data_IF_679159919346
#
_entry.id   IF_679159919346
#
_cell.length_a   1.000
_cell.length_b   1.000
_cell.length_c   1.000
_cell.angle_alpha   90.00
_cell.angle_beta   90.00
_cell.angle_gamma   90.00
#
_symmetry.space_group_name_H-M   'P 1'
#
loop_
_entity.id
_entity.type
_entity.pdbx_description
1 polymer ?
#
# COMPACT_ATOMS: atom_id res chain seq x y z
N UNK A 1 -10.13 -7.55 0.36
CA UNK A 1 -8.75 -7.17 0.66
C UNK A 1 -7.78 -7.50 2.00
N UNK A 2 -8.33 -7.22 3.28
CA UNK A 2 -8.19 -8.01 4.63
C UNK A 2 -7.21 -9.34 4.10
N UNK A 3 -8.49 -10.15 3.90
CA UNK A 3 -8.22 -11.95 3.87
C UNK A 3 -7.54 -12.44 3.08
N UNK A 4 -7.14 -11.43 1.51
CA UNK A 4 -6.20 -11.86 0.92
C UNK A 4 -5.07 -11.64 1.58
N UNK A 5 -4.97 -10.71 1.88
CA UNK A 5 -3.29 -10.19 2.64
C UNK A 5 -2.94 -11.66 3.90
N UNK A 6 -4.50 -11.83 4.98
CA UNK A 6 -4.20 -12.80 5.70
C UNK A 6 -3.65 -14.40 5.33
N UNK A 7 -4.47 -14.58 4.26
CA UNK A 7 -4.11 -15.83 3.27
C UNK A 7 -2.43 -15.96 3.55
N UNK A 8 -2.10 -14.95 2.86
CA UNK A 8 -0.20 -14.40 2.18
C UNK A 8 0.31 -15.12 3.11
N UNK A 9 -0.20 -14.13 4.52
CA UNK A 9 0.96 -14.04 5.77
C UNK A 9 0.85 -15.59 6.37
N UNK A 10 -0.83 -16.12 6.06
CA UNK A 10 -0.56 -17.42 6.78
C UNK A 10 0.09 -18.61 6.10
N UNK A 11 0.27 -18.31 4.35
CA UNK A 11 1.05 -19.49 4.28
C UNK A 11 2.88 -19.45 4.14
N UNK A 12 2.87 -18.07 3.96
CA UNK A 12 4.66 -17.98 4.07
C UNK A 12 4.70 -18.25 5.87
N UNK A 13 4.08 -18.39 6.75
CA UNK A 13 4.24 -18.55 8.20
C UNK A 13 4.51 -20.07 8.33
N UNK A 14 3.43 -20.72 7.61
CA UNK A 14 3.41 -22.08 7.31
C UNK A 14 4.68 -22.67 6.52
N UNK A 15 5.76 -21.71 5.87
CA UNK A 15 6.65 -22.66 5.07
C UNK A 15 6.15 -22.58 3.82
N UNK A 16 4.98 -22.16 3.25
CA UNK A 16 4.61 -22.37 1.82
C UNK A 16 5.78 -21.35 1.17
N UNK A 17 7.17 -20.60 0.95
CA UNK A 17 7.96 -19.96 0.51
C UNK A 17 8.57 -19.83 -1.25
N UNK A 18 8.15 -20.87 -1.80
CA UNK A 18 7.85 -21.03 -3.11
C UNK A 18 6.79 -19.99 -3.32
N UNK A 19 6.55 -18.66 -4.18
CA UNK A 19 5.56 -18.16 -4.57
C UNK A 19 4.95 -18.05 -6.62
N UNK A 20 4.37 -18.79 -6.95
CA UNK A 20 3.92 -17.78 -8.16
C UNK A 20 3.29 -16.37 -8.30
N UNK A 21 3.57 -15.94 -9.10
CA UNK A 21 3.20 -14.57 -8.72
C UNK A 21 3.13 -14.29 -10.28
N UNK A 22 1.81 -14.04 -10.54
CA UNK A 22 1.51 -14.05 -11.89
C UNK A 22 0.11 -12.69 -11.96
N UNK A 23 0.42 -12.08 -13.32
CA UNK A 23 -0.51 -11.39 -14.44
C UNK A 23 -1.30 -11.90 -15.37
N UNK A 24 -2.68 -11.90 -15.53
CA UNK A 24 -3.50 -11.85 -16.65
C UNK A 24 -3.54 -10.76 -17.74
N UNK A 25 -2.66 -10.82 -18.94
CA UNK A 25 -2.42 -9.75 -19.73
C UNK A 25 -3.79 -8.85 -20.69
N UNK A 26 -3.91 -7.86 -19.89
CA UNK A 26 -5.56 -6.92 -20.27
C UNK A 26 -6.16 -7.65 -19.71
N UNK A 27 -6.86 -8.37 -18.88
CA UNK A 27 -7.75 -9.49 -18.52
C UNK A 27 -9.34 -8.89 -18.82
N UNK A 28 -9.68 -7.16 -18.66
CA UNK A 28 -10.95 -7.09 -18.70
C UNK A 28 -11.21 -7.10 -20.08
N UNK A 29 -10.12 -7.00 -21.20
CA UNK A 29 -10.42 -6.55 -22.40
C UNK A 29 -10.28 -7.75 -23.56
N UNK A 30 -9.56 -8.95 -22.78
CA UNK A 30 -9.76 -10.24 -23.24
C UNK A 30 -10.51 -11.53 -22.97
N UNK A 31 -11.45 -11.09 -22.13
CA UNK A 31 -12.36 -12.25 -21.74
C UNK A 31 -13.25 -12.56 -23.35
N UNK A 32 -13.37 -14.06 -23.26
CA UNK A 32 -13.82 -14.57 -24.53
C UNK A 32 -15.28 -14.65 -24.23
N UNK A 33 -16.02 -13.69 -24.90
CA UNK A 33 -17.41 -13.55 -24.59
C UNK A 33 -18.29 -14.84 -24.61
N UNK A 34 -18.20 -15.76 -25.99
CA UNK A 34 -18.49 -17.08 -26.32
C UNK A 34 -18.19 -18.20 -24.84
N UNK A 35 -17.29 -17.81 -24.19
CA UNK A 35 -16.48 -18.49 -22.86
C UNK A 35 -17.36 -18.55 -21.81
N UNK A 36 -17.34 -16.86 -21.50
CA UNK A 36 -17.94 -16.37 -20.70
C UNK A 36 -19.33 -17.24 -20.59
N UNK A 37 -20.33 -16.78 -21.57
CA UNK A 37 -22.00 -17.01 -22.01
C UNK A 37 -21.83 -18.86 -21.64
N UNK A 38 -20.74 -19.18 -22.31
CA UNK A 38 -20.53 -20.67 -21.92
C UNK A 38 -20.79 -21.31 -20.33
N UNK A 39 -19.64 -20.62 -19.25
CA UNK A 39 -19.58 -20.50 -18.23
C UNK A 39 -20.98 -20.56 -17.50
N UNK A 40 -21.38 -19.50 -17.70
CA UNK A 40 -22.51 -18.76 -17.03
C UNK A 40 -24.26 -19.62 -17.43
N UNK A 41 -23.69 -20.46 -18.24
CA UNK A 41 -25.20 -21.53 -18.33
C UNK A 41 -24.89 -22.40 -17.48
N UNK A 42 -23.83 -22.77 -17.21
CA UNK A 42 -23.53 -23.73 -15.90
C UNK A 42 -24.18 -23.57 -14.89
N UNK A 43 -24.68 -22.46 -14.12
CA UNK A 43 -25.41 -21.43 -13.32
C UNK A 43 -26.69 -20.78 -13.24
N UNK A 44 -26.81 -20.31 -14.69
CA UNK A 44 -28.12 -19.55 -15.02
C UNK A 44 -28.64 -20.38 -15.84
N UNK A 45 -29.82 -20.38 -15.96
CA UNK A 45 -30.71 -21.30 -16.63
C UNK A 45 -31.96 -20.37 -17.16
N UNK A 46 -32.21 -19.44 -17.16
CA UNK A 46 -32.59 -18.37 -17.71
C UNK A 46 -32.52 -17.32 -18.60
N UNK A 47 -33.19 -18.00 -19.56
CA UNK A 47 -32.29 -17.79 -21.55
C UNK A 47 -32.32 -15.89 -21.50
N UNK A 48 -33.48 -15.14 -21.13
CA UNK A 48 -33.80 -13.70 -20.96
C UNK A 48 -32.73 -13.07 -20.29
N UNK A 49 -32.30 -13.27 -18.99
CA UNK A 49 -31.12 -12.80 -18.31
C UNK A 49 -29.59 -12.89 -19.44
N UNK A 50 -29.48 -14.46 -19.46
CA UNK A 50 -27.80 -14.43 -20.87
C UNK A 50 -27.96 -14.03 -22.02
N UNK A 51 -29.55 -13.54 -22.78
CA UNK A 51 -29.70 -12.59 -23.91
C UNK A 51 -29.39 -11.12 -23.57
N UNK A 52 -29.94 -10.38 -22.59
CA UNK A 52 -29.54 -9.18 -21.86
C UNK A 52 -27.95 -9.01 -21.32
N UNK A 53 -27.50 -10.23 -21.05
CA UNK A 53 -25.68 -10.15 -20.93
C UNK A 53 -25.07 -10.07 -21.63
N UNK A 54 -25.30 -10.93 -22.92
CA UNK A 54 -25.25 -10.84 -24.30
C UNK A 54 -24.96 -9.74 -24.95
N UNK A 55 -26.32 -9.13 -25.17
CA UNK A 55 -26.27 -7.82 -25.36
C UNK A 55 -25.39 -6.21 -24.83
N UNK A 56 -25.45 -6.63 -23.77
CA UNK A 56 -24.51 -5.74 -23.05
C UNK A 56 -22.67 -5.85 -23.07
N UNK A 57 -22.78 -7.20 -23.55
CA UNK A 57 -20.99 -7.88 -24.01
C UNK A 57 -21.01 -6.85 -25.31
N UNK A 58 -21.81 -7.07 -26.20
CA UNK A 58 -21.89 -7.04 -27.69
C UNK A 58 -21.85 -5.22 -27.93
N UNK A 59 -22.68 -4.43 -27.03
CA UNK A 59 -22.81 -3.23 -26.63
C UNK A 59 -21.52 -2.14 -27.22
N UNK A 60 -20.60 -2.95 -26.99
CA UNK A 60 -18.51 -2.15 -27.50
C UNK A 60 -18.86 -1.07 -26.04
N UNK A 61 -17.98 -0.15 -26.60
CA UNK A 61 -17.64 1.02 -25.89
C UNK A 61 -17.42 2.17 -26.45
N UNK A 62 -17.22 3.45 -26.04
CA UNK A 62 -17.01 4.24 -26.88
C UNK A 62 -15.65 5.24 -26.21
N UNK A 63 -14.80 5.17 -27.74
CA UNK A 63 -13.14 5.72 -27.55
C UNK A 63 -12.95 6.71 -28.16
N UNK A 64 -12.57 8.18 -28.13
CA UNK A 64 -12.25 8.93 -28.99
C UNK A 64 -13.35 9.55 -29.92
N UNK A 65 -14.66 9.49 -28.96
CA UNK A 65 -16.01 9.76 -29.94
C UNK A 65 -16.33 8.04 -31.17
N UNK A 66 -15.40 7.24 -31.38
CA UNK A 66 -16.13 6.02 -32.04
C UNK A 66 -16.77 4.94 -31.14
N UNK A 67 -17.38 4.36 -31.74
CA UNK A 67 -18.66 3.08 -31.54
C UNK A 67 -16.99 2.04 -31.59
N UNK A 68 -16.62 0.73 -30.51
CA UNK A 68 -16.12 -0.03 -30.88
C UNK A 68 -16.73 -1.02 -30.41
N UNK A 69 -16.95 -2.42 -31.35
CA UNK A 69 -17.89 -3.20 -31.30
C UNK A 69 -16.39 -4.05 -31.11
N UNK A 70 -16.58 -5.43 -29.79
CA UNK A 70 -15.79 -5.94 -29.73
C UNK A 70 -16.07 -7.39 -29.34
N UNK A 71 -15.52 -8.73 -29.54
CA UNK A 71 -16.04 -10.07 -29.20
C UNK A 71 -15.36 -10.28 -28.15
N UNK A 72 -14.62 -9.45 -27.98
CA UNK A 72 -13.42 -9.52 -26.42
C UNK A 72 -14.01 -8.73 -25.50
N UNK A 73 -13.48 -8.92 -24.39
CA UNK A 73 -13.47 -8.38 -23.12
C UNK A 73 -15.41 -7.88 -22.41
N UNK A 74 -14.91 -7.02 -20.99
CA UNK A 74 -16.17 -6.57 -20.86
C UNK A 74 -16.27 -5.09 -20.91
N UNK A 75 -17.33 -4.24 -20.84
CA UNK A 75 -17.27 -3.06 -20.67
C UNK A 75 -16.36 -2.27 -19.67
N UNK A 76 -15.20 -2.14 -19.74
CA UNK A 76 -14.51 -1.23 -18.53
C UNK A 76 -15.30 -0.31 -17.56
N UNK A 77 -15.91 -0.50 -16.26
CA UNK A 77 -16.58 0.55 -15.86
C UNK A 77 -17.92 0.35 -15.52
N UNK A 78 -19.04 -0.92 -16.52
CA UNK A 78 -19.90 -1.30 -16.33
C UNK A 78 -20.11 -2.30 -14.73
N UNK A 79 -20.74 -1.48 -14.33
CA UNK A 79 -21.51 -2.00 -12.86
C UNK A 79 -21.50 -3.55 -12.90
N UNK A 80 -21.59 -4.12 -13.60
CA UNK A 80 -21.57 -5.87 -13.74
C UNK A 80 -20.20 -6.67 -14.24
N UNK A 81 -19.58 -5.43 -14.82
CA UNK A 81 -18.22 -6.67 -15.51
C UNK A 81 -17.30 -6.78 -14.48
N UNK A 82 -16.96 -6.60 -13.15
CA UNK A 82 -16.50 -7.13 -11.99
C UNK A 82 -16.72 -8.58 -11.43
N UNK A 83 -17.95 -8.59 -11.58
CA UNK A 83 -18.90 -10.05 -11.21
C UNK A 83 -18.31 -10.50 -12.46
N UNK A 84 -18.91 -10.37 -13.49
CA UNK A 84 -18.56 -11.39 -14.40
C UNK A 84 -17.29 -11.82 -14.69
N UNK A 85 -16.16 -11.23 -14.26
CA UNK A 85 -14.86 -11.41 -14.28
C UNK A 85 -14.74 -12.65 -13.49
N UNK A 86 -15.14 -12.57 -12.11
CA UNK A 86 -15.20 -13.13 -11.03
C UNK A 86 -16.01 -14.67 -11.22
N UNK A 87 -16.72 -14.45 -11.90
CA UNK A 87 -17.47 -16.21 -12.51
C UNK A 87 -16.72 -16.56 -13.23
N UNK A 88 -15.95 -15.96 -14.30
CA UNK A 88 -15.35 -16.64 -15.00
C UNK A 88 -13.90 -17.47 -14.78
N UNK A 89 -13.17 -16.30 -14.02
CA UNK A 89 -11.97 -17.01 -13.12
C UNK A 89 -12.25 -17.76 -12.08
N UNK A 90 -13.41 -18.25 -11.76
CA UNK A 90 -13.78 -19.18 -10.68
C UNK A 90 -13.69 -20.99 -11.39
N UNK A 91 -13.47 -20.70 -12.46
CA UNK A 91 -12.91 -22.00 -13.06
C UNK A 91 -11.51 -22.26 -12.95
N UNK A 92 -10.87 -21.12 -12.69
CA UNK A 92 -9.10 -21.46 -12.26
C UNK A 92 -9.17 -21.87 -10.29
N UNK A 93 -9.80 -21.24 -10.02
CA UNK A 93 -10.05 -21.82 -8.09
C UNK A 93 -10.47 -22.93 -8.36
N UNK A 94 -11.29 -23.32 -9.01
CA UNK A 94 -11.51 -24.89 -8.88
C UNK A 94 -10.79 -25.60 -9.13
N UNK A 95 -9.88 -25.05 -10.43
CA UNK A 95 -8.69 -25.95 -10.78
C UNK A 95 -7.81 -26.23 -9.80
N UNK A 96 -7.86 -24.86 -9.26
CA UNK A 96 -6.32 -25.36 -8.02
C UNK A 96 -7.10 -25.91 -6.40
N UNK A 97 -8.54 -25.86 -6.39
CA UNK A 97 -8.58 -26.48 -4.90
C UNK A 97 -8.86 -27.90 -5.55
N UNK A 98 -8.84 -28.20 -6.56
CA UNK A 98 -8.81 -29.84 -6.90
C UNK A 98 -7.50 -30.29 -7.10
N UNK A 99 -6.82 -29.67 -7.13
CA UNK A 99 -5.63 -30.24 -7.30
C UNK A 99 -4.68 -29.56 -6.07
N UNK A 100 -5.43 -29.79 -5.16
CA UNK A 100 -4.74 -29.52 -3.60
C UNK A 100 -3.86 -27.77 -3.21
N UNK A 101 -3.35 -26.99 -4.74
CA UNK A 101 -3.11 -25.97 -4.72
C UNK A 101 -3.11 -24.95 -4.26
N UNK A 102 -2.12 -24.00 -2.98
CA UNK A 102 -2.48 -23.24 -2.21
C UNK A 102 -2.66 -22.04 -2.63
N UNK A 103 -3.65 -20.63 -2.80
CA UNK A 103 -4.17 -20.16 -3.76
C UNK A 103 -4.23 -18.32 -2.93
N UNK A 104 -3.98 -17.33 -3.30
CA UNK A 104 -5.11 -16.17 -3.32
C UNK A 104 -4.98 -15.82 -4.31
N UNK A 105 -6.32 -15.50 -4.42
CA UNK A 105 -6.81 -14.39 -5.72
C UNK A 105 -7.58 -13.01 -4.91
N UNK A 106 -7.22 -11.88 -6.01
CA UNK A 106 -7.78 -10.95 -5.81
C UNK A 106 -8.29 -9.91 -7.06
N UNK A 107 -9.61 -10.42 -7.51
CA UNK A 107 -9.91 -9.98 -8.87
C UNK A 107 -9.03 -11.26 -9.73
N UNK A 108 -8.07 -10.21 -11.09
CA UNK A 108 -7.65 -11.03 -11.53
C UNK A 108 -5.95 -11.63 -11.30
N UNK A 109 -5.36 -10.39 -9.89
CA UNK A 109 -4.12 -10.98 -9.44
C UNK A 109 -4.68 -12.00 -8.36
N UNK A 110 -3.57 -13.16 -8.81
CA UNK A 110 -3.12 -14.08 -7.96
C UNK A 110 -2.12 -14.46 -7.42
N UNK A 111 -1.53 -14.80 -6.16
CA UNK A 111 -0.60 -15.57 -5.72
C UNK A 111 -0.58 -17.15 -5.97
N UNK A 112 0.41 -18.17 -6.20
CA UNK A 112 -0.04 -19.56 -5.78
C UNK A 112 1.51 -19.61 -5.02
N UNK A 113 1.31 -21.20 -4.02
CA UNK A 113 2.16 -20.69 -3.05
C UNK A 113 2.60 -22.92 -2.74
N UNK A 114 3.82 -23.11 -2.37
CA UNK A 114 4.35 -24.14 -2.28
C UNK A 114 5.42 -24.41 -1.45
N UNK A 115 5.66 -25.61 -1.00
CA UNK A 115 6.94 -25.87 -0.32
C UNK A 115 7.98 -26.29 -0.87
N UNK A 116 8.00 -26.48 -1.93
CA UNK A 116 9.08 -26.75 -2.92
C UNK A 116 9.06 -25.83 -3.92
N UNK A 117 10.28 -26.02 -4.94
CA UNK A 117 10.14 -25.69 -6.06
C UNK A 117 9.28 -26.38 -7.38
N UNK A 118 9.42 -28.08 -7.44
CA UNK A 118 8.88 -28.30 -8.12
C UNK A 118 7.33 -28.55 -8.26
N UNK A 119 6.78 -28.58 -7.26
CA UNK A 119 5.13 -28.11 -6.84
C UNK A 119 4.96 -26.98 -7.20
N UNK A 120 5.78 -25.93 -7.02
CA UNK A 120 5.05 -24.62 -7.68
C UNK A 120 5.43 -24.49 -8.80
N UNK A 121 6.38 -25.27 -9.79
CA UNK A 121 6.61 -25.26 -11.08
C UNK A 121 5.30 -26.21 -11.80
N UNK A 122 4.49 -27.03 -10.77
CA UNK A 122 3.56 -27.80 -11.23
C UNK A 122 2.35 -27.30 -11.48
N UNK A 123 2.02 -26.39 -10.31
CA UNK A 123 1.15 -25.46 -9.96
C UNK A 123 1.09 -24.62 -11.21
N UNK A 124 2.41 -23.86 -11.81
CA UNK A 124 2.38 -22.83 -13.02
C UNK A 124 1.65 -23.50 -14.02
N UNK A 125 2.34 -24.95 -14.13
CA UNK A 125 1.80 -25.45 -15.68
C UNK A 125 0.27 -25.95 -15.65
N UNK A 126 -0.20 -25.91 -14.80
CA UNK A 126 -1.48 -26.64 -14.52
C UNK A 126 -1.95 -25.16 -15.05
N UNK A 127 -1.85 -23.99 -14.04
CA UNK A 127 -2.53 -22.47 -13.75
C UNK A 127 -2.18 -21.99 -15.90
N UNK A 128 -1.28 -22.32 -16.33
CA UNK A 128 -1.44 -21.80 -17.62
C UNK A 128 -2.05 -22.34 -18.39
N UNK A 129 -2.26 -23.99 -18.65
CA UNK A 129 -2.82 -24.86 -19.28
C UNK A 129 -4.39 -23.85 -19.31
N UNK A 130 -4.76 -23.87 -17.57
CA UNK A 130 -6.21 -23.52 -17.92
C UNK A 130 -6.41 -22.21 -18.38
N UNK A 131 -5.80 -21.15 -18.18
CA UNK A 131 -5.80 -20.10 -18.55
C UNK A 131 -6.14 -20.26 -20.48
N UNK A 132 -4.78 -20.73 -20.76
CA UNK A 132 -5.25 -20.83 -22.17
C UNK A 132 -6.82 -21.82 -22.45
N UNK A 133 -6.53 -22.77 -22.15
CA UNK A 133 -8.11 -23.36 -22.33
C UNK A 133 -9.00 -22.16 -21.61
N UNK A 134 -9.24 -21.12 -20.96
CA UNK A 134 -10.40 -20.03 -20.87
C UNK A 134 -9.73 -19.25 -21.92
N UNK A 135 -8.57 -19.37 -22.52
CA UNK A 135 -8.39 -18.07 -23.30
C UNK A 135 -7.52 -16.96 -22.87
N UNK A 136 -7.44 -16.87 -22.42
CA UNK A 136 -6.56 -15.72 -21.52
C UNK A 136 -4.48 -16.31 -21.80
N UNK A 137 -4.15 -15.18 -21.56
CA UNK A 137 -2.81 -14.72 -22.02
C UNK A 137 -2.55 -14.34 -20.89
N UNK A 138 -1.03 -15.33 -20.25
CA UNK A 138 -0.44 -14.74 -19.35
C UNK A 138 0.75 -13.66 -19.66
N UNK A 139 1.12 -12.72 -18.83
CA UNK A 139 1.76 -11.65 -18.75
C UNK A 139 3.65 -11.96 -18.08
N UNK A 140 3.61 -13.13 -19.45
CA UNK A 140 5.31 -13.21 -18.79
C UNK A 140 6.74 -12.02 -18.61
N UNK A 141 6.06 -10.70 -18.52
CA UNK A 141 7.35 -9.97 -18.30
C UNK A 141 6.91 -9.99 -16.72
N UNK A 142 5.65 -10.19 -16.01
CA UNK A 142 5.08 -9.66 -15.15
C UNK A 142 5.38 -10.86 -14.11
N UNK A 143 4.92 -11.79 -14.90
CA UNK A 143 4.88 -13.48 -13.92
C UNK A 143 6.14 -13.76 -13.98
N UNK A 144 6.77 -14.61 -12.54
CA UNK A 144 7.79 -15.21 -12.30
C UNK A 144 7.23 -16.27 -10.96
N UNK A 145 8.46 -16.80 -10.65
CA UNK A 145 8.69 -17.81 -9.48
C UNK A 145 9.33 -17.15 -8.53
N UNK A 146 9.26 -17.06 -6.94
CA UNK A 146 9.70 -16.44 -6.33
C UNK A 146 10.08 -17.30 -4.93
N UNK A 147 11.26 -17.10 -4.65
CA UNK A 147 11.70 -17.97 -3.53
C UNK A 147 11.83 -16.74 -2.01
N UNK A 148 10.69 -16.98 -1.23
CA UNK A 148 11.14 -16.10 -0.16
C UNK A 148 12.08 -15.46 0.62
N UNK A 149 13.14 -16.74 0.29
CA UNK A 149 14.08 -16.72 1.37
C UNK A 149 15.05 -16.03 0.75
N UNK A 150 14.73 -15.96 -0.65
CA UNK A 150 16.17 -14.72 -1.19
C UNK A 150 15.50 -14.12 -1.63
N UNK A 151 14.29 -13.86 -2.57
CA UNK A 151 13.49 -12.57 -3.01
C UNK A 151 12.30 -12.49 -2.73
N UNK A 152 12.20 -11.21 -3.22
CA UNK A 152 11.18 -9.87 -2.49
C UNK A 152 9.77 -10.08 -3.85
N UNK A 153 8.36 -10.07 -3.01
CA UNK A 153 7.70 -10.20 -3.70
C UNK A 153 6.51 -8.56 -3.68
N UNK A 154 5.74 -8.12 -4.76
CA UNK A 154 4.66 -7.22 -4.43
C UNK A 154 3.67 -7.77 -4.35
N UNK A 155 2.55 -7.75 -3.64
CA UNK A 155 1.11 -7.52 -3.87
C UNK A 155 0.05 -6.91 -3.69
N UNK A 156 -0.89 -6.69 -4.10
CA UNK A 156 -1.49 -5.40 -3.57
C UNK A 156 -1.75 -4.52 -2.96
N UNK A 157 -0.22 -3.72 -3.82
CA UNK A 157 0.41 -2.29 -3.50
C UNK A 157 1.30 -2.87 -2.56
N UNK A 158 1.15 -3.76 -1.53
CA UNK A 158 2.36 -3.60 -0.47
C UNK A 158 4.04 -4.78 -1.04
N UNK A 159 4.92 -4.63 -0.47
CA UNK A 159 6.02 -5.16 -0.80
C UNK A 159 6.60 -6.01 0.25
N UNK A 160 6.66 -7.61 0.43
CA UNK A 160 7.16 -8.37 1.00
C UNK A 160 8.34 -8.65 0.87
N UNK A 161 9.18 -8.31 2.02
CA UNK A 161 10.78 -8.54 2.20
C UNK A 161 11.01 -9.86 2.27
N UNK A 162 11.74 -10.70 1.58
CA UNK A 162 12.00 -12.27 2.09
C UNK A 162 12.58 -12.15 4.02
N UNK A 163 12.42 -13.43 4.26
CA UNK A 163 13.19 -13.63 5.32
C UNK A 163 14.36 -13.26 5.43
N UNK A 164 14.44 -12.88 7.00
CA UNK A 164 15.97 -12.56 7.29
C UNK A 164 16.04 -13.08 8.62
N UNK A 165 17.57 -13.17 8.85
CA UNK A 165 17.64 -13.02 10.71
C UNK A 165 18.05 -12.21 11.29
N UNK A 166 17.65 -11.36 12.24
CA UNK A 166 17.19 -10.55 13.36
C UNK A 166 18.63 -9.96 13.80
N UNK A 167 19.87 -9.08 13.48
CA UNK A 167 20.60 -9.17 14.08
C UNK A 167 21.10 -9.21 15.40
N UNK A 168 19.75 -9.19 15.98
CA UNK A 168 19.79 -8.92 17.59
C UNK A 168 20.05 -10.77 18.83
N UNK A 169 18.66 -11.45 17.95
CA UNK A 169 18.64 -12.44 18.53
C UNK A 169 18.52 -13.77 17.64
N UNK A 170 19.05 -13.44 16.61
CA UNK A 170 19.54 -14.42 15.29
C UNK A 170 17.70 -15.25 15.14
N UNK A 171 16.74 -15.15 16.10
CA UNK A 171 15.43 -15.06 15.12
C UNK A 171 14.75 -14.71 13.91
N UNK A 172 14.07 -15.55 12.60
CA UNK A 172 13.49 -15.04 11.54
C UNK A 172 12.87 -14.13 11.37
N UNK A 173 12.63 -13.23 10.61
CA UNK A 173 11.54 -12.68 10.22
C UNK A 173 11.64 -12.08 9.03
N UNK A 174 10.39 -11.36 8.95
CA UNK A 174 10.39 -10.48 7.39
C UNK A 174 9.41 -9.70 7.58
N UNK A 175 9.40 -8.70 6.54
CA UNK A 175 8.94 -7.21 6.42
C UNK A 175 7.85 -6.88 5.37
N UNK A 176 6.83 -6.30 5.73
CA UNK A 176 6.06 -5.44 4.20
C UNK A 176 6.04 -4.23 5.07
N UNK A 177 5.98 -3.57 3.54
CA UNK A 177 6.35 -2.07 3.45
C UNK A 177 5.08 -1.78 2.12
N UNK A 178 4.59 -0.81 2.15
CA UNK A 178 3.98 0.23 1.14
C UNK A 178 4.67 0.07 -0.31
N UNK A 179 4.50 -0.51 -1.07
CA UNK A 179 5.10 -0.53 -2.65
C UNK A 179 5.93 1.01 -2.89
N UNK A 180 6.97 1.02 -3.38
CA UNK A 180 7.91 2.72 -3.35
C UNK A 180 6.81 3.40 -4.44
N UNK A 181 6.26 2.91 -5.07
CA UNK A 181 4.97 3.99 -6.04
C UNK A 181 3.82 4.29 -5.34
N UNK A 182 3.46 3.17 -4.71
CA UNK A 182 2.17 4.10 -3.35
C UNK A 182 2.55 5.14 -2.64
N UNK A 183 3.96 5.02 -2.30
CA UNK A 183 4.29 6.06 -1.48
C UNK A 183 5.12 7.19 -2.62
N UNK A 184 5.37 7.67 -3.24
CA UNK A 184 5.65 8.31 -4.31
C UNK A 184 3.99 9.07 -4.89
N UNK A 185 3.04 8.28 -4.82
CA UNK A 185 1.63 8.45 -5.41
C UNK A 185 1.48 9.56 -4.40
N UNK A 186 1.41 8.84 -3.31
CA UNK A 186 0.98 9.58 -1.41
C UNK A 186 1.85 11.51 -1.62
N UNK A 187 3.13 11.14 -1.44
CA UNK A 187 3.75 12.21 -1.92
C UNK A 187 3.02 13.78 -2.94
N UNK A 188 2.94 13.02 -3.77
CA UNK A 188 2.50 13.57 -5.27
C UNK A 188 0.81 14.68 -4.78
N UNK A 189 -0.04 13.52 -4.77
CA UNK A 189 -1.24 13.82 -3.71
C UNK A 189 -1.46 15.38 -2.99
N UNK A 190 -0.40 14.99 -1.93
CA UNK A 190 0.06 15.61 -1.06
C UNK A 190 0.68 16.66 -1.49
N UNK A 191 1.23 17.22 -2.49
CA UNK A 191 2.24 18.35 -3.26
C UNK A 191 1.22 18.69 -4.06
N UNK A 192 0.32 18.24 -4.37
CA UNK A 192 -0.92 18.85 -5.26
C UNK A 192 -1.98 19.50 -4.53
N UNK A 193 -2.08 19.12 -3.25
CA UNK A 193 -3.24 19.74 -2.44
C UNK A 193 -2.43 21.07 -1.49
N UNK A 194 -0.83 20.96 -1.47
CA UNK A 194 -0.04 22.14 -0.77
C UNK A 194 0.31 22.89 -1.89
N UNK A 195 -0.16 23.38 -2.78
CA UNK A 195 0.33 24.71 -4.18
C UNK A 195 0.64 25.28 -3.17
N UNK A 196 2.02 25.81 -3.25
CA UNK A 196 2.20 27.43 -2.88
C UNK A 196 1.95 28.77 -3.29
N UNK A 197 0.97 28.78 -4.68
CA UNK A 197 0.04 30.11 -4.68
C UNK A 197 -0.91 30.22 -4.73
N UNK A 198 -1.54 29.46 -3.85
CA UNK A 198 -2.71 29.76 -2.89
C UNK A 198 -2.63 29.81 -1.57
N UNK A 199 -3.60 31.08 -1.35
CA UNK A 199 -3.40 31.91 0.15
C UNK A 199 -4.52 31.30 0.77
N UNK A 200 -4.34 30.51 1.83
CA UNK A 200 -5.76 29.59 2.13
C UNK A 200 -5.48 29.88 3.88
N UNK A 201 -6.60 29.75 4.68
CA UNK A 201 -6.20 29.56 5.90
C UNK A 201 -5.40 28.03 6.54
N UNK A 202 -4.88 28.22 8.06
CA UNK A 202 -4.46 26.99 8.24
C UNK A 202 -5.45 25.85 8.29
N UNK A 203 -6.68 25.69 9.06
CA UNK A 203 -7.56 25.43 9.16
C UNK A 203 -8.16 24.44 7.24
N UNK A 204 -8.24 25.30 6.40
CA UNK A 204 -8.57 24.79 5.37
C UNK A 204 -7.32 23.90 4.56
N UNK A 205 -5.83 24.17 4.65
CA UNK A 205 -4.52 23.65 4.46
C UNK A 205 -4.73 22.03 4.97
N UNK A 206 -5.37 22.42 6.48
CA UNK A 206 -5.57 20.85 6.92
C UNK A 206 -6.75 20.20 6.41
N UNK A 207 -7.87 20.74 5.98
CA UNK A 207 -9.13 20.03 5.44
C UNK A 207 -8.84 19.46 4.04
N UNK A 208 -7.64 19.99 3.43
CA UNK A 208 -7.17 19.48 2.04
C UNK A 208 -6.17 18.42 2.21
N UNK A 209 -5.68 18.26 3.34
CA UNK A 209 -4.20 17.36 3.55
C UNK A 209 -4.80 15.93 4.44
N UNK A 210 -5.61 16.55 5.28
CA UNK A 210 -6.14 15.34 6.13
C UNK A 210 -7.11 14.08 5.81
N UNK A 211 -7.75 14.21 4.68
CA UNK A 211 -8.71 13.09 3.86
C UNK A 211 -7.32 12.19 3.34
N UNK A 212 -6.18 12.34 1.92
CA UNK A 212 -5.23 12.13 2.10
C UNK A 212 -4.41 10.86 2.81
N UNK A 213 -4.40 11.80 3.75
CA UNK A 213 -3.87 10.99 5.34
C UNK A 213 -4.52 9.80 5.86
N UNK A 214 -5.93 9.89 6.10
CA UNK A 214 -6.82 9.06 6.16
C UNK A 214 -6.98 7.91 5.26
N UNK A 215 -6.95 7.79 4.20
CA UNK A 215 -7.73 7.39 3.27
C UNK A 215 -6.68 6.32 2.86
N UNK A 216 -4.85 7.14 3.37
CA UNK A 216 -3.88 5.92 2.74
C UNK A 216 -2.93 5.19 3.81
N UNK A 217 -3.75 5.86 4.75
CA UNK A 217 -3.17 5.19 6.54
C UNK A 217 -4.63 3.71 6.51
N UNK A 218 -5.64 4.29 6.31
CA UNK A 218 -6.88 2.53 6.52
C UNK A 218 -6.46 1.88 5.64
N UNK A 219 -5.87 1.99 4.12
CA UNK A 219 -5.16 1.36 3.74
C UNK A 219 -3.53 0.71 3.89
N UNK A 220 -3.17 0.92 4.90
CA UNK A 220 -1.61 0.46 5.75
C UNK A 220 -1.82 -0.32 6.72
N UNK A 221 -3.26 0.11 7.42
CA UNK A 221 -3.43 -0.45 8.49
C UNK A 221 -3.95 -1.91 8.38
N UNK A 222 -4.30 -2.17 6.96
CA UNK A 222 -4.65 -3.54 6.68
C UNK A 222 -4.00 -4.54 6.61
N UNK A 223 -2.61 -4.64 6.69
CA UNK A 223 -1.71 -5.53 7.32
C UNK A 223 -1.76 -5.95 8.48
N UNK A 224 -1.48 -5.10 9.09
CA UNK A 224 -2.25 -5.22 10.78
C UNK A 224 -2.88 -5.63 11.40
N UNK A 225 -4.24 -5.25 10.65
CA UNK A 225 -5.88 -6.32 10.67
C UNK A 225 -5.57 -7.77 10.35
N UNK A 226 -5.06 -7.99 9.13
CA UNK A 226 -4.03 -9.62 8.81
C UNK A 226 -3.46 -9.99 9.72
N UNK A 227 -2.32 -9.67 9.95
CA UNK A 227 -1.58 -10.47 11.12
C UNK A 227 -2.05 -10.43 12.53
N UNK A 228 -3.15 -9.69 13.20
CA UNK A 228 -4.04 -9.45 14.11
C UNK A 228 -5.03 -11.04 14.03
N UNK A 229 -5.55 -10.70 13.22
CA UNK A 229 -6.68 -11.87 12.75
C UNK A 229 -6.20 -13.12 12.65
N UNK A 230 -4.51 -13.45 12.00
CA UNK A 230 -4.53 -14.75 12.14
C UNK A 230 -3.32 -15.05 13.43
N UNK A 231 -3.02 -14.03 14.52
CA UNK A 231 -3.03 -14.13 15.81
C UNK A 231 -3.81 -14.68 16.52
N UNK A 232 -5.44 -14.22 16.36
CA UNK A 232 -6.47 -14.79 17.14
C UNK A 232 -6.99 -16.21 16.02
N UNK A 233 -6.22 -16.49 15.61
CA UNK A 233 -6.92 -18.17 14.63
C UNK A 233 -5.02 -18.76 15.18
N UNK A 234 -4.39 -18.25 16.74
CA UNK A 234 -3.34 -18.98 16.79
C UNK A 234 -1.91 -19.19 16.14
N UNK A 235 -1.72 -17.97 15.02
CA UNK A 235 -0.47 -18.60 14.33
C UNK A 235 0.53 -16.97 14.90
N UNK A 236 1.41 -17.57 15.54
CA UNK A 236 2.50 -16.46 15.52
C UNK A 236 2.97 -15.93 14.35
N UNK A 237 2.91 -14.46 14.36
CA UNK A 237 3.93 -13.53 13.23
C UNK A 237 4.92 -13.22 13.42
N UNK A 238 6.00 -13.68 12.35
CA UNK A 238 7.38 -13.26 12.27
C UNK A 238 7.50 -11.90 11.46
N UNK A 239 5.92 -11.47 10.94
CA UNK A 239 5.83 -10.14 10.12
C UNK A 239 5.63 -9.16 11.34
N UNK A 240 6.91 -7.89 10.71
CA UNK A 240 7.54 -6.96 11.45
C UNK A 240 7.06 -5.50 10.80
N UNK A 241 6.51 -5.23 11.62
CA UNK A 241 5.80 -3.53 11.00
C UNK A 241 7.08 -2.16 11.54
N UNK A 242 7.93 -2.20 11.94
CA UNK A 242 8.79 -1.38 12.30
C UNK A 242 9.57 -0.40 10.78
N UNK A 243 9.43 -0.88 10.04
CA UNK A 243 9.70 -0.31 8.47
C UNK A 243 8.60 0.70 8.07
N UNK A 244 7.39 0.06 8.25
CA UNK A 244 6.14 0.89 7.80
C UNK A 244 6.14 2.48 8.90
N UNK A 245 6.63 1.63 10.25
CA UNK A 245 6.75 3.07 11.08
C UNK A 245 7.66 3.67 10.48
N UNK A 246 8.79 3.95 10.48
CA UNK A 246 10.07 4.34 9.34
C UNK A 246 9.42 5.55 8.56
N UNK A 247 8.50 4.49 7.57
CA UNK A 247 8.16 5.13 6.18
C UNK A 247 7.14 6.27 7.07
N UNK A 248 5.95 6.71 7.77
CA UNK A 248 4.85 7.33 7.85
C UNK A 248 5.62 8.15 8.38
N UNK A 249 6.52 8.07 9.75
CA UNK A 249 7.59 9.22 10.34
C UNK A 249 8.03 10.50 9.00
N UNK A 250 8.56 9.64 8.17
CA UNK A 250 8.99 10.13 6.90
C UNK A 250 8.57 10.98 6.58
N UNK A 251 7.14 10.14 5.60
CA UNK A 251 5.36 10.92 5.33
C UNK A 251 5.66 12.34 6.36
N UNK A 252 5.21 12.27 7.85
CA UNK A 252 4.44 13.19 8.51
C UNK A 252 5.60 14.62 8.64
N UNK A 253 7.17 14.25 8.10
CA UNK A 253 7.96 14.99 8.06
C UNK A 253 7.70 15.92 6.75
N UNK A 254 8.10 15.06 5.90
CA UNK A 254 7.82 15.74 4.23
C UNK A 254 6.41 16.67 4.20
N UNK A 255 5.05 15.90 5.00
CA UNK A 255 3.85 16.66 4.95
C UNK A 255 4.28 18.06 6.09
N UNK A 256 4.30 17.78 6.97
CA UNK A 256 4.49 18.99 7.86
C UNK A 256 5.27 19.99 7.35
N UNK A 257 6.86 19.99 6.66
CA UNK A 257 7.67 20.99 5.56
C UNK A 257 6.53 21.12 4.33
N UNK A 258 6.22 20.69 3.80
CA UNK A 258 4.83 21.63 2.64
C UNK A 258 3.96 22.08 3.33
N UNK A 259 3.24 22.05 4.31
CA UNK A 259 2.84 22.79 5.32
C UNK A 259 3.27 23.83 5.47
N UNK A 260 4.32 23.89 6.26
CA UNK A 260 4.91 25.20 6.76
C UNK A 260 5.70 25.96 5.99
N UNK A 261 5.64 25.66 4.65
CA UNK A 261 6.03 26.48 3.60
C UNK A 261 4.44 27.60 2.59
N UNK A 262 3.51 26.17 2.66
CA UNK A 262 2.31 27.04 2.41
C UNK A 262 1.61 27.84 3.56
N UNK A 263 2.18 27.88 4.98
CA UNK A 263 1.87 28.57 5.27
C UNK A 263 2.29 30.26 5.50
N UNK A 264 3.63 30.43 4.76
CA UNK A 264 4.05 31.18 4.19
C UNK A 264 3.13 32.25 2.95
N UNK A 265 2.68 32.82 3.45
CA UNK A 265 1.87 34.16 2.38
C UNK A 265 2.96 35.19 1.80
N UNK A 266 4.22 35.65 2.28
CA UNK A 266 4.54 36.38 1.49
C UNK A 266 6.20 35.78 0.98
N UNK A 267 6.58 35.55 -0.23
CA UNK A 267 7.20 34.91 -1.20
C UNK A 267 7.73 33.61 -0.54
N UNK A 268 7.08 32.68 -0.67
CA UNK A 268 7.03 31.39 0.31
C UNK A 268 8.13 30.50 -0.58
N UNK A 269 9.42 29.91 0.58
CA UNK A 269 10.83 29.29 -0.29
C UNK A 269 11.13 28.33 0.83
N UNK A 270 11.80 27.27 0.53
CA UNK A 270 12.41 26.33 1.56
C UNK A 270 12.95 26.74 2.53
N UNK A 271 13.76 27.95 2.57
CA UNK A 271 14.86 28.36 3.13
C UNK A 271 13.65 28.55 4.89
N UNK A 272 13.10 29.52 4.30
CA UNK A 272 12.03 30.19 5.72
C UNK A 272 10.93 29.04 6.28
N UNK A 273 10.53 28.42 5.17
CA UNK A 273 9.71 27.03 5.76
C UNK A 273 10.78 26.14 6.85
N UNK A 274 11.88 26.03 6.35
CA UNK A 274 12.85 25.48 7.32
C UNK A 274 13.16 26.09 9.24
N UNK A 275 13.33 27.81 8.70
CA UNK A 275 12.80 28.71 10.16
C UNK A 275 11.55 28.40 10.61
N UNK A 276 10.75 27.88 10.41
CA UNK A 276 9.73 27.88 11.16
C UNK A 276 9.28 26.23 11.60
N UNK A 277 10.58 25.77 12.18
CA UNK A 277 10.49 24.40 12.22
C UNK A 277 10.17 24.24 14.15
N UNK A 278 10.66 25.23 14.50
CA UNK A 278 10.64 25.52 16.10
C UNK A 278 9.28 25.60 16.24
N UNK A 279 8.72 26.97 15.50
CA UNK A 279 7.56 27.45 16.07
C UNK A 279 6.33 26.76 15.40
N UNK A 280 6.47 25.94 14.26
CA UNK A 280 5.40 24.63 13.62
C UNK A 280 6.01 23.77 14.11
N UNK A 281 6.25 23.19 15.37
CA UNK A 281 6.85 22.05 15.42
C UNK A 281 5.20 20.78 16.00
N UNK A 282 5.83 19.94 16.27
CA UNK A 282 4.43 18.32 16.45
C UNK A 282 3.32 19.15 17.11
N UNK A 283 3.78 19.67 18.28
CA UNK A 283 2.50 19.94 19.12
C UNK A 283 1.74 20.94 18.56
N UNK A 284 2.62 21.97 17.71
CA UNK A 284 1.43 23.51 16.96
C UNK A 284 0.60 22.78 15.62
N UNK A 285 1.39 20.96 14.98
CA UNK A 285 0.27 21.09 14.05
C UNK A 285 -0.41 20.14 14.26
N UNK A 286 -0.45 19.26 15.86
CA UNK A 286 -1.47 19.00 16.12
C UNK A 286 -2.35 19.66 16.92
N UNK A 287 -2.39 21.02 17.48
CA UNK A 287 -3.54 21.77 18.00
C UNK A 287 -4.16 22.40 17.17
N UNK A 288 -3.85 22.37 15.98
CA UNK A 288 -4.38 22.82 14.60
C UNK A 288 -4.94 21.81 13.52
N UNK A 289 -5.20 20.40 14.71
CA UNK A 289 -5.54 19.24 14.14
C UNK A 289 -5.19 18.70 13.18
N UNK A 290 -4.08 18.93 12.68
CA UNK A 290 -3.72 18.15 11.39
C UNK A 290 -3.48 16.54 12.16
N UNK A 291 -3.96 15.39 11.30
CA UNK A 291 -3.51 13.75 11.81
C UNK A 291 -2.28 13.88 11.11
N UNK A 292 -1.17 12.91 11.89
CA UNK A 292 -0.23 12.54 12.18
C UNK A 292 -0.25 11.20 11.40
N UNK A 293 0.26 10.39 9.95
CA UNK A 293 -0.09 9.20 9.18
C UNK A 293 0.73 8.32 9.73
N UNK A 294 1.54 8.52 11.16
CA UNK A 294 2.67 7.82 11.96
C UNK A 294 1.35 7.54 13.05
N UNK A 295 1.17 8.67 13.88
CA UNK A 295 -0.21 8.46 15.05
C UNK A 295 -1.44 7.77 14.67
N UNK A 296 -1.61 8.29 13.76
CA UNK A 296 -3.77 7.42 13.09
C UNK A 296 -3.10 5.75 13.15
N UNK A 297 -2.06 5.38 12.16
CA UNK A 297 -1.91 3.87 12.09
C UNK A 297 -1.49 3.46 13.63
N UNK A 298 -0.70 3.91 14.15
CA UNK A 298 -0.73 3.12 15.93
C UNK A 298 -1.67 3.08 16.46
N UNK A 299 -2.74 4.44 15.85
CA UNK A 299 -4.11 4.47 16.93
C UNK A 299 -4.96 3.84 16.43
N UNK A 300 -5.00 3.15 15.09
CA UNK A 300 -5.42 2.32 14.44
C UNK A 300 -5.59 0.37 14.91
N UNK A 301 -4.26 0.78 14.80
CA UNK A 301 -3.72 -0.43 14.96
C UNK A 301 -3.64 -1.03 16.30
N UNK A 302 -3.60 -0.01 17.45
CA UNK A 302 -3.28 -0.36 19.14
C UNK A 302 -3.70 0.12 19.46
N UNK A 303 -4.86 1.22 19.22
CA UNK A 303 -5.64 2.44 20.15
C UNK A 303 -4.43 3.76 20.82
N UNK A 304 -3.24 3.69 20.03
CA UNK A 304 -2.46 4.73 20.93
C UNK A 304 -2.54 5.98 20.58
N UNK A 305 -2.89 6.80 21.72
CA UNK A 305 -3.42 8.35 21.76
C UNK A 305 -2.37 9.56 21.14
N UNK A 306 -2.97 10.36 21.41
CA UNK A 306 -2.11 11.63 20.52
C UNK A 306 -1.42 11.85 21.69
N UNK A 307 -1.24 11.38 22.84
CA UNK A 307 -0.62 12.40 24.05
C UNK A 307 0.84 11.47 24.14
N UNK A 308 0.64 10.25 24.10
CA UNK A 308 1.33 8.69 23.73
C UNK A 308 2.14 9.22 22.63
N UNK A 309 1.88 9.27 21.53
CA UNK A 309 2.59 10.34 20.13
C UNK A 309 3.32 11.31 20.44
N UNK A 310 2.87 12.22 21.26
CA UNK A 310 3.97 13.97 21.37
C UNK A 310 4.88 13.03 22.29
N UNK A 311 4.39 12.23 23.89
CA UNK A 311 5.98 11.86 24.45
C UNK A 311 6.57 11.31 23.59
N UNK A 312 6.22 10.12 22.57
CA UNK A 312 7.52 9.33 22.19
C UNK A 312 8.43 10.34 21.08
N UNK A 313 7.46 11.12 20.26
CA UNK A 313 7.80 11.97 19.13
C UNK A 313 9.39 13.25 19.92
N UNK A 314 8.80 13.59 21.13
CA UNK A 314 9.55 13.77 21.93
C UNK A 314 10.50 13.71 22.78
N UNK A 315 10.76 12.57 23.41
CA UNK A 315 11.35 11.76 24.03
C UNK A 315 12.57 11.24 22.74
N UNK A 316 12.34 10.80 21.60
CA UNK A 316 12.95 10.44 20.64
C UNK A 316 13.71 12.08 20.17
N UNK A 317 13.13 13.14 20.01
CA UNK A 317 13.90 14.29 19.99
C UNK A 317 15.11 14.67 20.54
N UNK A 318 14.31 14.41 22.01
CA UNK A 318 15.67 15.14 23.27
C UNK A 318 16.79 13.96 22.89
N UNK A 319 16.25 12.58 22.98
CA UNK A 319 17.62 12.22 22.70
C UNK A 319 18.28 12.07 21.63
N UNK A 320 17.56 12.30 20.43
CA UNK A 320 18.48 13.10 19.25
C UNK A 320 19.34 14.01 19.36
N UNK A 321 19.01 14.95 19.84
CA UNK A 321 20.08 15.88 20.84
C UNK A 321 20.87 15.72 21.44
N UNK A 322 20.61 15.08 22.40
CA UNK A 322 21.84 14.03 23.41
C UNK A 322 22.91 13.93 22.36
N UNK A 323 22.45 12.80 21.06
CA UNK A 323 23.71 12.26 20.66
C UNK A 323 24.74 13.33 19.64
N UNK A 324 23.92 14.21 19.02
CA UNK A 324 24.32 15.45 18.23
C UNK A 324 24.98 16.05 19.30
N UNK A 325 24.94 16.27 20.72
CA UNK A 325 25.74 17.08 21.86
C UNK A 325 27.20 16.33 21.59
N UNK A 326 27.17 14.85 22.13
CA UNK A 326 27.72 14.01 22.45
C UNK A 326 28.52 13.72 21.07
N UNK A 327 28.34 13.90 19.85
CA UNK A 327 28.58 14.25 18.44
C UNK A 327 29.85 14.92 17.97
N UNK A 328 29.21 16.13 18.56
CA UNK A 328 30.04 17.17 18.49
C UNK A 328 31.53 17.43 19.55
N UNK A 329 31.35 16.80 20.80
CA UNK A 329 31.79 16.85 21.57
C UNK A 329 33.24 16.17 21.34
N UNK A 330 33.10 14.84 20.95
CA UNK A 330 33.77 13.67 20.16
C UNK A 330 34.75 14.03 18.71
N UNK A 331 34.05 15.36 18.90
CA UNK A 331 34.89 15.75 17.27
C UNK A 331 35.54 17.30 17.47
N UNK A 332 35.85 17.89 19.06
CA UNK A 332 36.56 18.78 19.65
C UNK A 332 35.44 20.05 19.02
N UNK A 333 34.03 20.12 18.54
CA UNK A 333 33.16 21.23 18.41
C UNK A 333 32.02 21.91 19.65
N UNK A 334 32.04 22.92 19.97
CA UNK A 334 30.91 23.28 20.57
C UNK A 334 29.53 22.99 19.76
N UNK A 335 28.43 22.28 20.70
CA UNK A 335 27.07 22.36 19.96
C UNK A 335 26.62 23.29 19.69
N UNK A 336 26.44 24.16 20.52
CA UNK A 336 26.09 25.69 20.90
C UNK A 336 26.83 26.68 20.33
N UNK A 337 26.86 26.90 18.96
CA UNK A 337 27.11 27.72 18.10
C UNK A 337 26.61 29.22 18.66
N UNK A 338 27.55 30.43 18.29
CA UNK A 338 26.61 31.51 18.75
C UNK A 338 25.13 31.37 17.51
N UNK A 339 25.80 31.64 16.33
CA UNK A 339 24.83 31.27 15.30
C UNK A 339 23.71 30.32 15.58
N UNK A 340 23.71 28.89 15.95
CA UNK A 340 22.49 28.51 16.84
C UNK A 340 22.18 28.95 17.60
N UNK A 341 22.36 29.18 18.74
CA UNK A 341 21.84 29.96 19.60
C UNK A 341 20.86 31.31 18.82
N UNK A 342 21.32 32.15 18.02
CA UNK A 342 20.88 33.06 17.42
C UNK A 342 19.38 32.87 16.83
N UNK A 343 19.88 31.30 16.14
CA UNK A 343 18.64 30.84 15.39
C UNK A 343 17.87 30.28 16.17
N UNK A 344 17.87 29.41 17.37
CA UNK A 344 16.52 29.80 18.45
C UNK A 344 16.37 31.06 18.84
N UNK A 345 16.77 31.87 19.12
CA UNK A 345 16.48 33.33 19.72
C UNK A 345 15.26 33.59 18.46
N UNK A 346 15.80 33.90 17.25
CA UNK A 346 15.10 34.47 16.43
C UNK A 346 13.87 33.52 16.18
N UNK A 347 13.74 31.93 16.19
CA UNK A 347 12.14 31.36 16.55
C UNK A 347 11.54 31.28 17.41
N UNK A 348 12.05 31.57 18.53
CA UNK A 348 11.29 32.33 19.68
C UNK A 348 11.05 33.24 20.23
N UNK A 349 11.39 34.80 18.71
CA UNK A 349 10.80 36.09 19.00
C UNK A 349 9.74 35.67 17.86
N UNK A 350 9.85 35.18 16.82
CA UNK A 350 8.76 34.80 15.50
C UNK A 350 7.61 34.01 16.44
N UNK A 351 7.53 33.22 17.80
CA UNK A 351 6.38 32.99 18.04
C UNK A 351 5.59 33.54 18.92
N UNK A 352 5.99 35.46 19.22
CA UNK A 352 4.97 35.96 20.23
C UNK A 352 4.46 37.32 19.18
#
# INVERSE_FOLDING_TARGET
MQRALQIILWNIEQGYNHIYDCDIKGFFDNIPHKKLIEILKKYVSDRTVLGLIEQWLKAGHMEEGKLIHSDYGTPQGGVISPLLANVYLNELDWEWDLNGIRFVRYADDFLLFAKTRDDINKAAFLTKNKLTELGLEISKEKTKVVNFHHDDFDFLGFSFHHWEQRKNDNKPSFYVTPKKESIKDFRLKIKEKTRKFLTLSKEEWINRVNPIIRGKVNYYVTIIKAIKANEEHGQESNCKTRWMRGILLSLDGYIRRRLRIAFIHKHPNQRKGMKMNSLWNNAFFLSIKLIPSYWLYLNKAYGYTKEQYLTDITKTAKRNLKNKIRSAKTKGEEYYTPHQLQKMQNAWNASF
#
